data_IF_586821498583
#
_entry.id   IF_586821498583
#
_cell.length_a   1.000
_cell.length_b   1.000
_cell.length_c   1.000
_cell.angle_alpha   90.00
_cell.angle_beta   90.00
_cell.angle_gamma   90.00
#
_symmetry.space_group_name_H-M   'P 1'
#
loop_
_entity.id
_entity.type
_entity.pdbx_description
1 polymer ?
#
# COMPACT_ATOMS: atom_id res chain seq x y z
N UNK A 1 16.60 12.85 -28.01
CA UNK A 1 16.29 12.17 -26.72
C UNK A 1 17.36 10.26 -26.79
N UNK A 2 17.25 9.99 -25.82
CA UNK A 2 18.27 8.76 -25.11
C UNK A 2 17.26 7.57 -24.73
N UNK A 3 16.96 6.74 -24.83
CA UNK A 3 15.83 5.60 -24.42
C UNK A 3 16.78 4.28 -23.85
N UNK A 4 16.78 4.61 -22.77
CA UNK A 4 17.75 2.52 -22.64
C UNK A 4 16.20 1.79 -21.80
N UNK A 5 16.30 0.56 -22.87
CA UNK A 5 15.30 -0.25 -22.07
C UNK A 5 15.81 -1.58 -21.67
N UNK A 6 15.69 -1.95 -20.79
CA UNK A 6 15.73 -3.08 -19.48
C UNK A 6 14.94 -3.96 -19.81
N UNK A 7 15.59 -5.27 -20.16
CA UNK A 7 14.57 -6.26 -20.19
C UNK A 7 14.94 -7.57 -18.77
N UNK A 8 14.34 -7.66 -17.85
CA UNK A 8 13.92 -8.56 -16.78
C UNK A 8 13.84 -9.79 -17.53
N UNK A 9 14.71 -10.98 -16.69
CA UNK A 9 14.29 -12.30 -16.48
C UNK A 9 13.69 -12.88 -15.13
N UNK A 10 13.48 -12.15 -14.17
CA UNK A 10 13.61 -12.46 -13.09
C UNK A 10 13.20 -14.16 -12.93
N UNK A 11 14.65 -14.55 -12.78
CA UNK A 11 15.26 -15.77 -12.69
C UNK A 11 13.99 -16.45 -13.83
N UNK A 12 13.60 -17.61 -13.77
CA UNK A 12 12.82 -18.46 -14.87
C UNK A 12 11.38 -17.74 -15.28
N UNK A 13 10.75 -17.07 -14.32
CA UNK A 13 9.56 -16.53 -14.24
C UNK A 13 8.89 -15.55 -15.59
N UNK A 14 9.54 -15.12 -16.05
CA UNK A 14 10.02 -14.01 -17.49
C UNK A 14 10.42 -15.11 -18.40
N UNK A 15 11.98 -15.15 -18.33
CA UNK A 15 12.87 -16.22 -19.46
C UNK A 15 12.46 -17.64 -19.49
N UNK A 16 11.77 -17.72 -18.58
CA UNK A 16 11.40 -19.54 -19.22
C UNK A 16 9.97 -19.62 -20.38
N UNK A 17 9.52 -18.47 -20.40
CA UNK A 17 8.61 -18.33 -21.58
C UNK A 17 8.99 -17.96 -22.57
N UNK A 18 9.25 -16.53 -22.03
CA UNK A 18 9.56 -15.40 -23.05
C UNK A 18 10.84 -15.50 -23.42
N UNK A 19 11.85 -15.37 -24.87
CA UNK A 19 12.83 -15.54 -25.66
C UNK A 19 13.57 -14.00 -25.39
N UNK A 20 14.30 -13.31 -24.27
CA UNK A 20 14.29 -12.07 -23.71
C UNK A 20 15.39 -11.30 -24.65
N UNK A 21 16.23 -12.57 -25.29
CA UNK A 21 17.30 -12.60 -26.03
C UNK A 21 16.87 -11.28 -27.69
N UNK A 22 15.21 -12.21 -27.67
CA UNK A 22 14.80 -11.58 -29.30
C UNK A 22 14.39 -10.43 -29.02
N UNK A 23 13.60 -10.39 -27.82
CA UNK A 23 13.00 -8.91 -27.33
C UNK A 23 13.81 -7.83 -26.95
N UNK A 24 15.37 -7.66 -26.27
CA UNK A 24 16.49 -7.37 -26.60
C UNK A 24 16.77 -6.95 -27.83
N UNK A 25 16.70 -8.19 -28.59
CA UNK A 25 16.98 -7.72 -30.08
C UNK A 25 16.31 -6.63 -30.89
N UNK A 26 14.94 -6.89 -30.72
CA UNK A 26 13.90 -5.87 -31.00
C UNK A 26 13.72 -4.34 -30.53
N UNK A 27 14.21 -4.23 -29.26
CA UNK A 27 14.25 -2.97 -28.73
C UNK A 27 15.25 -2.12 -29.37
N UNK A 28 16.38 -2.93 -29.09
CA UNK A 28 17.47 -2.29 -29.93
C UNK A 28 17.57 -1.66 -31.21
N UNK A 29 16.65 -2.39 -32.08
CA UNK A 29 15.77 -1.41 -33.31
C UNK A 29 14.91 -0.36 -33.73
N UNK A 30 14.36 -0.66 -31.99
CA UNK A 30 13.16 0.93 -32.15
C UNK A 30 13.74 2.30 -31.95
N UNK A 31 12.91 3.48 -32.58
CA UNK A 31 13.68 4.69 -32.64
C UNK A 31 13.99 5.20 -31.28
N UNK A 32 15.47 6.37 -31.08
CA UNK A 32 16.14 6.70 -30.52
C UNK A 32 16.50 5.22 -29.08
N UNK A 33 15.90 4.25 -29.22
CA UNK A 33 16.82 3.33 -28.31
C UNK A 33 18.02 3.40 -28.38
N UNK A 34 19.07 3.87 -27.53
CA UNK A 34 20.85 3.62 -27.84
C UNK A 34 21.55 2.85 -26.76
N UNK A 35 20.57 2.27 -25.81
CA UNK A 35 20.94 0.79 -24.93
C UNK A 35 19.46 -0.11 -25.25
N UNK A 36 19.82 -1.38 -25.12
CA UNK A 36 19.04 -2.74 -24.97
C UNK A 36 19.54 -3.95 -24.26
N UNK A 37 19.45 -3.82 -22.59
CA UNK A 37 20.03 -4.70 -22.04
C UNK A 37 19.16 -5.78 -21.53
N UNK A 38 19.12 -6.77 -21.25
CA UNK A 38 18.74 -8.03 -20.60
C UNK A 38 19.57 -8.13 -18.73
N UNK A 39 18.70 -8.25 -18.31
CA UNK A 39 19.16 -8.31 -16.87
C UNK A 39 18.42 -9.21 -16.15
N UNK A 40 19.31 -10.31 -15.09
CA UNK A 40 18.64 -11.51 -14.50
C UNK A 40 17.83 -11.18 -13.57
N UNK A 41 17.75 -9.81 -12.45
CA UNK A 41 17.21 -9.41 -11.76
C UNK A 41 17.11 -7.78 -11.71
N UNK A 42 16.46 -7.04 -12.36
CA UNK A 42 16.24 -6.11 -12.62
C UNK A 42 16.41 -5.30 -11.29
N UNK A 43 15.57 -5.60 -10.60
CA UNK A 43 14.94 -4.88 -9.38
C UNK A 43 16.16 -5.25 -7.69
N UNK A 44 17.14 -6.24 -8.37
CA UNK A 44 18.45 -6.50 -7.22
C UNK A 44 19.52 -5.52 -7.23
N UNK A 45 20.51 -5.61 -6.31
CA UNK A 45 21.10 -4.10 -6.13
C UNK A 45 22.15 -3.78 -7.66
N UNK A 46 22.87 -5.25 -8.18
CA UNK A 46 23.43 -5.23 -9.20
C UNK A 46 22.79 -4.63 -10.76
N UNK A 47 21.46 -5.35 -10.64
CA UNK A 47 20.75 -4.60 -11.70
C UNK A 47 20.43 -3.02 -12.11
N UNK A 48 19.75 -2.55 -10.02
CA UNK A 48 19.81 -1.08 -10.15
C UNK A 48 21.13 -0.20 -10.53
N UNK A 49 22.13 -0.87 -10.32
CA UNK A 49 23.43 -0.04 -10.88
C UNK A 49 23.85 -0.04 -11.71
N UNK A 50 23.68 -1.11 -12.66
CA UNK A 50 23.17 -1.23 -14.06
C UNK A 50 22.93 -0.16 -14.58
N UNK A 51 21.60 -0.01 -14.26
CA UNK A 51 20.61 1.29 -14.64
C UNK A 51 21.15 2.66 -14.70
N UNK A 52 21.62 2.64 -13.76
CA UNK A 52 22.25 4.32 -13.01
C UNK A 52 23.71 4.23 -13.79
N UNK A 53 24.74 3.07 -13.73
CA UNK A 53 25.57 3.15 -14.50
C UNK A 53 24.99 3.16 -16.28
N UNK A 54 24.59 2.94 -17.03
CA UNK A 54 24.17 2.92 -18.00
C UNK A 54 23.47 4.61 -18.23
N UNK A 55 22.90 5.07 -17.21
CA UNK A 55 21.98 6.45 -17.49
C UNK A 55 23.21 7.58 -17.36
N UNK A 56 24.29 7.60 -16.57
CA UNK A 56 25.12 8.59 -16.54
C UNK A 56 26.39 8.29 -17.74
N UNK A 57 26.52 6.97 -17.91
CA UNK A 57 27.54 6.80 -19.16
C UNK A 57 26.91 7.06 -20.47
N UNK A 58 25.70 6.46 -20.90
CA UNK A 58 25.29 6.85 -21.89
C UNK A 58 24.36 7.75 -22.60
N UNK A 59 24.13 8.67 -21.11
CA UNK A 59 23.94 9.81 -21.14
C UNK A 59 22.12 9.84 -21.78
N UNK A 60 21.24 8.67 -21.21
CA UNK A 60 20.21 8.33 -21.37
C UNK A 60 19.19 9.44 -20.23
N UNK A 61 18.48 10.09 -21.19
CA UNK A 61 16.97 10.75 -20.63
C UNK A 61 15.61 10.26 -20.54
N UNK A 62 15.33 8.69 -20.49
CA UNK A 62 14.35 8.20 -20.73
C UNK A 62 14.41 6.28 -20.42
N UNK A 63 13.85 6.11 -19.42
CA UNK A 63 13.90 4.47 -19.59
C UNK A 63 12.71 3.85 -19.53
N UNK A 64 13.19 2.61 -20.22
CA UNK A 64 11.87 1.78 -20.20
C UNK A 64 11.94 0.02 -19.74
N UNK A 65 11.49 -0.21 -18.56
CA UNK A 65 11.69 -1.43 -17.81
C UNK A 65 10.64 -2.16 -17.72
N UNK A 66 11.13 -3.42 -18.96
CA UNK A 66 10.33 -4.74 -19.07
C UNK A 66 10.53 -5.42 -18.41
N UNK A 67 9.11 -5.31 -17.27
CA UNK A 67 9.52 -6.67 -15.88
C UNK A 67 8.07 -6.95 -15.80
N UNK A 68 8.36 -6.65 -13.72
CA UNK A 68 6.92 -7.18 -13.30
C UNK A 68 6.19 -5.85 -13.76
N UNK A 69 4.60 -5.93 -12.71
CA UNK A 69 3.58 -4.59 -12.70
C UNK A 69 4.37 -3.54 -12.07
N UNK A 70 3.96 -2.17 -12.47
CA UNK A 70 4.04 -1.10 -12.09
C UNK A 70 3.80 -1.04 -10.54
N UNK A 71 2.63 -1.91 -10.27
CA UNK A 71 2.26 -1.98 -9.03
C UNK A 71 3.19 -2.54 -7.97
N UNK A 72 3.89 -3.04 -8.10
CA UNK A 72 4.50 -3.65 -7.58
C UNK A 72 5.93 -2.83 -7.27
N UNK A 73 7.14 -2.43 -8.11
CA UNK A 73 8.47 -1.67 -8.81
C UNK A 73 8.74 -0.85 -8.89
N UNK A 74 7.35 -0.09 -9.57
CA UNK A 74 7.32 1.45 -10.36
C UNK A 74 8.17 2.29 -9.26
N UNK A 75 7.99 2.26 -7.83
CA UNK A 75 8.40 3.10 -7.06
C UNK A 75 9.70 3.08 -6.60
N UNK A 76 10.31 1.74 -6.86
CA UNK A 76 11.98 1.41 -6.96
C UNK A 76 12.55 1.85 -8.27
N UNK A 77 11.91 1.76 -9.36
CA UNK A 77 12.88 2.58 -10.61
C UNK A 77 12.91 3.54 -10.55
N UNK A 78 11.86 4.15 -9.99
CA UNK A 78 11.78 5.71 -10.07
C UNK A 78 12.32 6.38 -8.91
N UNK A 79 13.00 5.69 -7.94
CA UNK A 79 13.76 6.44 -7.06
C UNK A 79 15.39 5.94 -7.67
N UNK A 80 15.53 4.94 -8.51
CA UNK A 80 17.12 4.77 -9.04
C UNK A 80 17.19 6.10 -10.28
N UNK A 81 15.86 6.19 -11.05
CA UNK A 81 15.96 7.47 -11.62
C UNK A 81 16.33 8.56 -10.94
N UNK A 82 15.45 9.17 -9.67
CA UNK A 82 15.98 10.25 -8.63
C UNK A 82 17.45 10.02 -8.72
N UNK A 83 17.64 8.69 -8.18
CA UNK A 83 19.46 8.67 -7.60
C UNK A 83 20.56 8.89 -8.70
N UNK A 84 20.36 9.11 -10.12
CA UNK A 84 21.08 9.14 -10.73
C UNK A 84 20.79 10.09 -11.62
N UNK A 85 19.85 11.24 -11.16
CA UNK A 85 19.40 12.66 -11.46
C UNK A 85 18.71 12.79 -12.28
N UNK A 86 17.99 11.74 -12.47
CA UNK A 86 16.69 11.65 -14.08
C UNK A 86 15.69 12.11 -13.06
N UNK A 87 14.60 12.66 -13.86
CA UNK A 87 13.06 13.08 -13.50
C UNK A 87 12.79 11.70 -13.35
N UNK A 88 12.00 11.06 -12.36
CA UNK A 88 11.31 9.77 -11.84
C UNK A 88 10.26 9.73 -13.04
N UNK A 89 9.49 10.34 -13.44
CA UNK A 89 8.09 10.37 -14.45
C UNK A 89 8.74 10.53 -15.71
N UNK A 90 10.09 9.99 -16.09
CA UNK A 90 10.43 9.64 -17.57
C UNK A 90 10.63 8.10 -17.44
N UNK A 91 10.26 7.50 -16.32
CA UNK A 91 10.13 5.92 -16.34
C UNK A 91 8.90 5.24 -17.47
N UNK A 92 9.01 4.60 -18.12
CA UNK A 92 8.27 3.56 -18.18
C UNK A 92 8.49 2.27 -17.98
N UNK A 93 7.42 1.39 -17.25
CA UNK A 93 7.18 0.20 -16.89
C UNK A 93 6.15 -0.52 -17.67
N UNK A 94 7.09 -1.71 -18.38
CA UNK A 94 6.26 -2.59 -19.12
C UNK A 94 6.01 -4.07 -18.82
N UNK A 95 4.90 -4.43 -18.48
CA UNK A 95 4.66 -5.80 -17.77
C UNK A 95 4.79 -7.00 -18.57
N UNK A 96 5.76 -7.50 -18.43
CA UNK A 96 6.05 -8.77 -19.29
C UNK A 96 5.61 -10.17 -18.75
N UNK A 97 5.73 -9.48 -17.24
CA UNK A 97 5.46 -11.12 -16.10
C UNK A 97 4.04 -11.08 -15.93
N UNK A 98 3.29 -10.56 -15.11
CA UNK A 98 1.72 -11.12 -15.00
C UNK A 98 0.93 -10.88 -15.82
N UNK A 99 1.26 -9.59 -17.36
CA UNK A 99 0.72 -9.76 -18.57
C UNK A 99 1.33 -10.51 -19.60
N UNK A 100 2.54 -11.02 -19.14
CA UNK A 100 3.35 -11.50 -20.07
C UNK A 100 3.29 -12.87 -19.88
N UNK A 101 4.17 -13.53 -19.57
CA UNK A 101 5.08 -14.73 -19.13
C UNK A 101 3.90 -16.08 -18.07
N UNK A 102 3.53 -15.66 -17.17
CA UNK A 102 2.27 -15.69 -16.45
C UNK A 102 1.26 -16.70 -17.23
N UNK A 103 0.76 -15.84 -18.29
CA UNK A 103 -0.03 -16.09 -18.58
C UNK A 103 -0.30 -16.97 -20.08
N UNK A 104 0.57 -16.59 -20.49
CA UNK A 104 1.02 -17.05 -21.80
C UNK A 104 1.97 -18.29 -22.02
N UNK A 105 1.75 -19.30 -20.83
CA UNK A 105 3.03 -20.41 -20.97
C UNK A 105 2.97 -21.62 -22.39
N UNK A 106 2.05 -21.15 -23.37
CA UNK A 106 2.43 -22.07 -24.39
C UNK A 106 3.71 -21.45 -24.92
N UNK A 107 4.52 -22.39 -25.64
CA UNK A 107 5.70 -21.89 -25.94
C UNK A 107 5.71 -21.59 -27.47
N UNK A 108 4.67 -20.74 -28.27
CA UNK A 108 4.73 -20.97 -29.32
C UNK A 108 5.15 -19.69 -29.81
N UNK A 109 6.20 -19.13 -29.17
CA UNK A 109 6.58 -17.53 -29.96
C UNK A 109 5.31 -16.73 -29.78
N UNK A 110 4.47 -16.83 -29.72
CA UNK A 110 3.10 -15.10 -29.78
C UNK A 110 3.27 -14.59 -28.02
N UNK A 111 4.32 -15.46 -27.19
CA UNK A 111 4.06 -14.59 -25.75
C UNK A 111 4.82 -13.73 -26.14
N UNK A 112 6.20 -14.21 -26.90
CA UNK A 112 7.48 -13.23 -26.96
C UNK A 112 6.97 -12.12 -28.03
N UNK A 113 6.59 -12.11 -29.09
CA UNK A 113 5.73 -11.58 -30.09
C UNK A 113 4.69 -10.43 -29.08
N UNK A 114 3.81 -10.77 -28.27
CA UNK A 114 3.32 -10.32 -27.92
C UNK A 114 4.26 -9.27 -26.79
N UNK A 115 5.56 -9.51 -25.90
CA UNK A 115 6.52 -8.81 -25.05
C UNK A 115 6.88 -7.74 -26.10
N UNK A 116 7.30 -7.92 -27.37
CA UNK A 116 7.78 -7.24 -28.09
C UNK A 116 7.26 -5.95 -28.83
N UNK A 117 5.95 -6.11 -28.79
CA UNK A 117 5.03 -5.22 -29.22
C UNK A 117 4.53 -4.02 -27.78
N UNK A 118 4.27 -4.90 -26.80
CA UNK A 118 4.41 -4.25 -25.25
C UNK A 118 5.05 -3.35 -24.83
N UNK A 119 6.95 -3.63 -25.21
CA UNK A 119 8.27 -2.90 -24.98
C UNK A 119 8.18 -1.84 -26.21
N UNK A 120 7.82 -2.12 -27.15
CA UNK A 120 7.84 -1.16 -28.97
C UNK A 120 6.93 0.30 -28.35
N UNK A 121 5.15 -0.44 -27.54
CA UNK A 121 4.44 0.64 -26.82
C UNK A 121 4.71 1.63 -25.92
N UNK A 122 5.86 0.98 -25.00
CA UNK A 122 6.51 1.42 -23.73
C UNK A 122 7.41 2.56 -24.13
N UNK A 123 8.31 2.46 -25.18
CA UNK A 123 9.16 3.08 -26.21
C UNK A 123 8.43 4.53 -26.21
N UNK A 124 7.24 4.26 -27.32
CA UNK A 124 6.64 5.45 -27.67
C UNK A 124 5.80 5.84 -26.88
N UNK A 125 5.66 5.41 -25.82
CA UNK A 125 4.96 6.01 -25.05
C UNK A 125 5.92 6.80 -23.99
N UNK A 126 6.94 6.83 -23.23
CA UNK A 126 8.14 7.42 -22.63
C UNK A 126 8.66 8.39 -23.60
N UNK A 127 8.96 8.40 -24.92
CA UNK A 127 8.96 9.30 -25.59
C UNK A 127 8.66 10.62 -25.77
N UNK A 128 7.21 10.18 -24.98
CA UNK A 128 6.05 11.78 -25.27
C UNK A 128 5.90 12.01 -23.62
N UNK A 129 6.57 11.40 -23.03
CA UNK A 129 6.55 11.52 -21.51
C UNK A 129 7.42 12.93 -21.17
N UNK A 130 6.82 14.41 -20.32
CA UNK A 130 7.11 15.58 -19.93
C UNK A 130 7.51 15.30 -18.21
N UNK A 131 8.29 16.07 -17.86
CA UNK A 131 9.02 15.76 -16.32
C UNK A 131 7.75 16.39 -15.46
N UNK A 132 7.56 15.87 -14.58
CA UNK A 132 6.53 16.49 -13.52
C UNK A 132 7.38 16.46 -12.10
N UNK A 133 6.82 17.34 -11.46
CA UNK A 133 7.48 18.27 -9.87
C UNK A 133 6.95 17.29 -8.96
N UNK A 134 7.65 17.42 -7.93
CA UNK A 134 6.72 16.69 -6.76
C UNK A 134 6.01 18.00 -5.80
N UNK A 135 4.63 17.72 -5.72
CA UNK A 135 3.98 18.93 -5.44
C UNK A 135 4.15 18.42 -3.91
N UNK A 136 4.31 19.23 -2.77
CA UNK A 136 4.33 19.32 -1.62
C UNK A 136 2.74 19.76 -0.87
N UNK A 137 1.67 18.99 -0.10
CA UNK A 137 0.77 19.92 0.51
C UNK A 137 1.27 19.80 1.91
N UNK A 138 0.21 20.53 2.53
CA UNK A 138 0.23 20.30 4.15
C UNK A 138 -0.62 18.71 4.65
N UNK A 139 0.54 18.30 5.64
CA UNK A 139 -0.68 17.19 6.06
C UNK A 139 -1.12 17.15 7.62
N UNK A 140 -2.24 16.72 7.95
CA UNK A 140 -2.61 16.60 8.92
C UNK A 140 -2.21 15.26 9.42
N UNK A 141 -1.95 15.58 10.86
CA UNK A 141 -1.02 14.74 11.49
C UNK A 141 -1.69 13.76 12.35
N UNK A 142 -2.97 14.14 12.90
CA UNK A 142 -3.89 13.49 13.37
C UNK A 142 -4.48 12.16 12.93
N UNK A 143 -4.86 10.90 12.92
CA UNK A 143 -4.81 9.26 12.68
C UNK A 143 -6.24 9.02 13.26
N UNK A 144 -6.95 8.57 12.59
CA UNK A 144 -8.14 7.84 12.57
C UNK A 144 -8.17 6.75 12.41
N UNK A 145 -8.49 5.56 13.71
CA UNK A 145 -8.45 4.14 13.49
C UNK A 145 -10.12 3.99 13.25
N UNK A 146 -10.26 2.93 12.71
CA UNK A 146 -11.71 2.42 12.53
C UNK A 146 -11.77 1.50 13.03
N UNK A 147 -12.65 0.89 13.99
CA UNK A 147 -12.95 -0.15 14.68
C UNK A 147 -11.94 -0.03 15.84
N UNK A 148 -12.38 -0.43 17.39
CA UNK A 148 -11.49 -0.48 18.43
C UNK A 148 -11.60 -1.91 19.09
N UNK A 149 -11.36 -3.61 18.42
CA UNK A 149 -10.66 -4.59 18.82
C UNK A 149 -9.62 -4.22 18.98
N UNK A 150 -8.78 -5.79 19.72
CA UNK A 150 -7.81 -5.67 19.84
C UNK A 150 -6.15 -4.77 19.09
N UNK A 151 -6.45 -5.22 18.01
CA UNK A 151 -5.34 -4.55 17.01
C UNK A 151 -5.81 -3.19 16.60
N UNK A 152 -7.31 -2.66 16.94
CA UNK A 152 -7.21 -0.90 16.83
C UNK A 152 -6.72 -0.31 17.99
N UNK A 153 -7.17 -0.93 19.08
CA UNK A 153 -6.90 -0.85 20.23
C UNK A 153 -5.35 -0.27 20.09
N UNK A 154 -4.22 -0.98 20.33
CA UNK A 154 -2.78 -1.37 20.32
C UNK A 154 -2.71 -0.38 19.18
N UNK A 155 -3.22 -0.29 18.07
CA UNK A 155 -2.68 0.86 16.74
C UNK A 155 -2.88 2.12 17.51
N UNK A 156 -3.54 2.41 18.14
CA UNK A 156 -4.34 3.57 18.78
C UNK A 156 -3.10 3.96 20.18
N UNK A 157 -3.05 3.32 20.68
CA UNK A 157 -2.31 3.42 22.22
C UNK A 157 -0.99 2.99 21.37
N UNK A 158 -0.37 2.79 20.35
CA UNK A 158 0.98 2.65 19.58
C UNK A 158 1.57 4.14 19.63
N UNK A 159 0.45 5.03 18.71
CA UNK A 159 0.40 6.26 18.02
C UNK A 159 0.32 7.18 19.12
N UNK A 160 -0.86 7.07 19.85
CA UNK A 160 -0.86 8.30 21.10
C UNK A 160 0.45 8.06 22.22
N UNK A 161 1.13 7.29 22.31
CA UNK A 161 2.31 6.92 23.34
C UNK A 161 3.61 7.79 22.31
N UNK A 162 3.40 7.57 21.12
CA UNK A 162 4.20 8.78 20.46
C UNK A 162 3.97 9.85 19.86
N UNK A 163 3.22 10.51 21.20
CA UNK A 163 2.30 11.72 21.10
C UNK A 163 1.77 12.39 19.67
N UNK A 164 0.78 11.46 18.97
CA UNK A 164 -0.01 11.47 17.67
C UNK A 164 -1.29 11.66 18.20
N UNK A 165 -2.12 12.19 17.91
CA UNK A 165 -3.43 12.39 18.07
C UNK A 165 -4.57 11.60 17.13
N UNK A 166 -4.78 10.75 17.76
CA UNK A 166 -5.84 9.75 17.21
C UNK A 166 -7.02 9.79 17.79
N UNK A 167 -8.08 9.67 16.44
CA UNK A 167 -9.55 9.34 16.53
C UNK A 167 -9.62 7.97 16.93
N UNK A 168 -10.27 7.41 18.01
CA UNK A 168 -10.79 5.94 17.84
C UNK A 168 -12.10 5.46 17.86
N UNK A 169 -12.87 5.10 16.48
CA UNK A 169 -13.97 5.02 16.30
C UNK A 169 -14.39 3.25 16.58
N UNK A 170 -14.88 3.42 17.13
CA UNK A 170 -16.14 1.86 17.54
C UNK A 170 -17.43 1.76 17.08
N UNK A 171 -18.19 1.20 16.30
CA UNK A 171 -19.36 1.03 16.09
C UNK A 171 -20.41 0.53 17.13
N UNK A 172 -20.09 -0.53 18.33
CA UNK A 172 -20.47 -0.79 19.05
C UNK A 172 -20.76 -0.18 20.46
N UNK A 173 -21.25 -0.27 20.99
CA UNK A 173 -21.65 0.57 22.71
C UNK A 173 -20.17 0.41 23.31
N UNK A 174 -19.09 -0.57 23.28
CA UNK A 174 -17.99 -0.59 24.01
C UNK A 174 -17.04 -1.13 22.77
N UNK A 175 -15.53 -1.34 23.46
CA UNK A 175 -14.55 -1.88 23.31
C UNK A 175 -14.19 -2.59 23.17
N UNK A 176 -13.22 -3.29 22.85
CA UNK A 176 -12.74 -4.68 23.11
C UNK A 176 -12.99 -5.88 21.95
N UNK A 177 -13.85 -5.73 20.72
CA UNK A 177 -14.37 -6.44 19.85
C UNK A 177 -14.28 -8.27 19.93
N UNK A 178 -14.20 -9.05 19.43
CA UNK A 178 -14.37 -10.24 19.49
C UNK A 178 -13.33 -11.17 20.69
N UNK A 179 -12.17 -10.45 20.76
CA UNK A 179 -11.06 -11.03 21.82
C UNK A 179 -11.91 -10.43 23.58
N UNK A 180 -12.37 -9.58 23.51
CA UNK A 180 -13.71 -9.29 24.73
C UNK A 180 -14.82 -10.93 25.11
N UNK A 181 -14.99 -11.34 23.99
CA UNK A 181 -16.03 -12.37 23.99
C UNK A 181 -15.21 -13.88 23.97
N UNK A 182 -13.90 -13.85 24.69
CA UNK A 182 -12.89 -14.92 24.01
C UNK A 182 -12.95 -15.20 25.90
N UNK A 183 -13.20 -16.28 26.28
CA UNK A 183 -12.35 -17.21 27.43
C UNK A 183 -10.93 -16.75 27.80
N UNK A 184 -10.31 -17.45 26.91
CA UNK A 184 -8.72 -17.48 26.77
C UNK A 184 -8.09 -17.56 25.77
N UNK A 185 -6.82 -16.96 25.63
CA UNK A 185 -6.39 -16.92 24.40
C UNK A 185 -5.06 -17.77 24.38
N UNK A 186 -4.95 -18.75 23.50
CA UNK A 186 -3.56 -19.77 22.94
C UNK A 186 -2.82 -18.94 22.40
N UNK A 187 -1.61 -19.32 22.56
CA UNK A 187 -0.99 -20.62 23.27
C UNK A 187 -0.83 -20.69 24.55
N UNK A 188 -0.89 -19.25 25.76
CA UNK A 188 -0.82 -19.91 26.74
C UNK A 188 -2.28 -19.68 27.63
N UNK A 189 -2.89 -20.05 27.44
CA UNK A 189 -4.52 -20.16 27.49
C UNK A 189 -4.37 -18.99 29.05
N UNK A 190 -4.28 -18.02 28.70
CA UNK A 190 -4.66 -16.21 29.62
C UNK A 190 -6.07 -16.26 29.26
N UNK A 191 -6.59 -15.74 30.46
CA UNK A 191 -7.55 -15.40 30.79
C UNK A 191 -7.81 -13.60 29.54
N UNK A 192 -8.69 -13.73 28.86
CA UNK A 192 -8.70 -12.90 27.29
C UNK A 192 -8.92 -11.75 28.01
N UNK A 193 -9.50 -11.06 28.86
CA UNK A 193 -9.82 -10.21 29.54
C UNK A 193 -8.81 -9.51 30.41
N UNK A 194 -8.27 -10.25 31.12
CA UNK A 194 -7.37 -10.12 32.17
C UNK A 194 -6.02 -9.19 31.17
N UNK A 195 -5.60 -9.65 29.73
CA UNK A 195 -4.79 -9.10 28.83
C UNK A 195 -5.08 -7.68 28.27
N UNK A 196 -6.39 -7.70 27.59
CA UNK A 196 -7.58 -6.88 26.86
C UNK A 196 -7.68 -5.75 27.81
N UNK A 197 -8.54 -5.92 29.11
CA UNK A 197 -9.04 -4.85 29.90
C UNK A 197 -8.23 -4.09 30.22
N UNK A 198 -7.05 -4.21 30.84
CA UNK A 198 -6.12 -2.93 31.10
C UNK A 198 -5.43 -1.92 29.74
N UNK A 199 -5.43 -2.90 28.70
CA UNK A 199 -5.07 -1.83 27.61
C UNK A 199 -6.72 -1.51 27.14
N UNK A 200 -8.22 -1.17 27.25
CA UNK A 200 -9.42 -1.05 26.97
C UNK A 200 -9.32 0.42 28.56
N UNK A 201 -8.65 0.09 29.41
CA UNK A 201 -8.86 1.13 30.67
C UNK A 201 -8.01 2.10 30.10
N UNK A 202 -6.56 2.02 28.99
CA UNK A 202 -5.56 2.78 28.83
C UNK A 202 -6.01 3.74 27.70
N UNK A 203 -6.93 3.10 26.81
CA UNK A 203 -7.29 4.11 25.73
C UNK A 203 -8.55 4.70 26.32
N UNK A 204 -9.34 4.83 27.13
CA UNK A 204 -10.13 5.48 27.99
C UNK A 204 -9.71 6.42 28.67
N UNK A 205 -8.47 6.15 29.22
CA UNK A 205 -7.71 7.52 30.52
C UNK A 205 -6.48 8.19 29.16
N UNK A 206 -6.29 7.87 28.07
CA UNK A 206 -5.10 8.28 27.43
C UNK A 206 -5.13 10.08 26.82
N UNK A 207 -5.05 10.83 26.93
CA UNK A 207 -5.15 12.69 26.65
C UNK A 207 -5.25 12.48 24.72
N UNK A 208 -4.06 11.70 24.54
CA UNK A 208 -4.11 11.96 22.29
C UNK A 208 -5.31 11.13 22.06
N UNK A 209 -6.27 10.47 22.72
CA UNK A 209 -7.00 9.25 22.17
C UNK A 209 -8.34 10.38 22.66
N UNK A 210 -9.13 10.57 21.18
CA UNK A 210 -10.09 10.43 21.23
C UNK A 210 -11.77 9.56 20.97
N UNK A 211 -12.17 8.49 21.70
CA UNK A 211 -12.19 7.61 21.32
C UNK A 211 -14.34 8.13 21.30
N UNK A 212 -14.70 7.47 20.48
CA UNK A 212 -16.35 7.52 19.89
C UNK A 212 -16.96 6.57 19.75
N UNK A 213 -17.59 5.34 20.40
CA UNK A 213 -18.37 4.22 20.74
C UNK A 213 -19.60 4.68 20.29
N UNK A 214 -20.23 3.25 20.37
CA UNK A 214 -21.62 3.82 19.42
C UNK A 214 -21.61 4.82 18.16
N UNK A 215 -20.74 4.46 17.25
CA UNK A 215 -20.57 5.45 15.86
C UNK A 215 -19.76 5.01 15.16
N UNK A 216 -20.29 5.37 13.90
CA UNK A 216 -19.74 4.49 12.22
C UNK A 216 -19.06 5.66 11.52
N UNK A 217 -18.52 5.22 10.60
CA UNK A 217 -18.05 6.20 9.82
C UNK A 217 -18.67 6.35 8.45
N UNK A 218 -19.43 7.16 8.26
CA UNK A 218 -20.51 7.13 7.04
C UNK A 218 -19.76 7.46 5.31
N UNK A 219 -18.71 8.27 5.82
CA UNK A 219 -17.64 9.16 4.15
C UNK A 219 -16.44 9.02 4.47
N UNK A 220 -15.80 8.83 3.64
CA UNK A 220 -14.48 9.11 3.62
C UNK A 220 -13.91 9.68 1.95
N UNK A 221 -13.99 11.28 2.06
CA UNK A 221 -13.26 11.93 1.13
C UNK A 221 -11.94 12.81 1.41
N UNK A 222 -11.13 12.77 0.12
CA UNK A 222 -9.91 13.60 0.30
C UNK A 222 -8.62 12.16 -0.26
N UNK A 223 -7.23 12.99 0.53
CA UNK A 223 -6.03 12.03 -0.14
C UNK A 223 -5.34 12.10 1.10
N UNK A 224 -4.53 11.06 0.73
CA UNK A 224 -3.57 11.05 2.13
C UNK A 224 -2.65 12.21 2.75
N UNK A 225 -2.95 12.47 3.76
CA UNK A 225 -2.75 13.54 4.99
C UNK A 225 -3.83 14.68 4.61
N UNK A 226 -4.62 14.65 3.77
CA UNK A 226 -5.68 15.76 3.90
C UNK A 226 -7.22 14.40 3.45
N UNK A 227 -7.67 14.34 4.75
CA UNK A 227 -8.82 13.02 4.85
C UNK A 227 -9.94 14.10 5.27
N UNK A 228 -11.54 14.18 4.68
CA UNK A 228 -12.25 14.87 5.20
C UNK A 228 -13.37 13.39 5.14
N UNK A 229 -13.13 13.40 7.29
CA UNK A 229 -14.29 12.36 7.67
C UNK A 229 -15.59 12.33 7.78
N UNK A 230 -16.67 11.75 7.88
CA UNK A 230 -18.12 12.24 8.10
C UNK A 230 -18.21 10.49 8.73
N UNK A 231 -19.25 10.59 9.84
CA UNK A 231 -19.73 9.82 10.91
C UNK A 231 -21.00 9.89 11.58
N UNK A 232 -21.23 9.20 12.46
CA UNK A 232 -22.59 9.39 13.07
C UNK A 232 -22.54 8.48 14.14
N UNK A 233 -22.42 9.01 15.35
CA UNK A 233 -22.74 8.89 16.67
C UNK A 233 -24.47 8.42 16.62
N UNK A 234 -24.63 7.11 17.35
CA UNK A 234 -26.07 6.94 17.46
C UNK A 234 -26.27 7.20 18.83
N UNK A 235 -27.60 7.81 18.87
CA UNK A 235 -28.04 8.19 20.79
C UNK A 235 -28.06 6.89 21.37
N UNK A 236 -27.63 7.07 22.60
CA UNK A 236 -27.39 5.96 23.56
C UNK A 236 -29.08 5.71 24.57
N UNK A 237 -29.44 6.95 23.67
CA UNK A 237 -30.96 7.45 24.77
C UNK A 237 -30.28 7.57 26.15
N UNK A 238 -28.89 7.51 26.66
CA UNK A 238 -28.72 7.82 27.79
C UNK A 238 -28.12 8.66 27.87
N UNK A 239 -27.73 9.98 29.03
CA UNK A 239 -26.72 10.68 28.79
C UNK A 239 -25.54 10.23 29.31
N UNK A 240 -24.40 10.16 28.87
CA UNK A 240 -23.13 9.66 29.16
C UNK A 240 -22.40 10.03 30.24
N UNK A 241 -22.90 11.56 30.59
CA UNK A 241 -22.10 12.60 31.50
C UNK A 241 -23.01 11.96 32.96
N UNK A 242 -24.20 11.62 32.48
CA UNK A 242 -24.94 11.48 34.31
C UNK A 242 -24.90 9.76 34.60
N UNK A 243 -24.50 9.33 33.73
CA UNK A 243 -24.60 7.74 33.59
C UNK A 243 -23.47 6.90 34.91
N UNK A 244 -23.75 6.23 36.31
CA UNK A 244 -22.94 5.77 36.64
C UNK A 244 -23.01 4.24 36.58
N UNK A 245 -22.79 3.57 35.32
CA UNK A 245 -22.72 2.52 35.28
C UNK A 245 -23.53 1.02 36.25
N UNK A 246 -24.40 1.58 37.01
CA UNK A 246 -25.12 0.52 37.73
C UNK A 246 -26.33 0.38 36.98
N UNK A 247 -25.93 -0.99 35.84
CA UNK A 247 -26.94 -1.56 35.19
C UNK A 247 -28.00 -2.12 36.23
N UNK A 248 -27.31 -3.11 37.43
CA UNK A 248 -28.65 -3.47 37.87
C UNK A 248 -29.56 -2.88 38.56
N UNK A 249 -29.89 -1.78 38.53
CA UNK A 249 -30.73 -0.89 38.86
C UNK A 249 -31.80 -0.62 37.82
N UNK A 250 -30.89 -0.39 36.83
CA UNK A 250 -32.07 0.28 35.49
C UNK A 250 -32.64 -1.02 34.65
N UNK A 251 -31.64 -2.13 34.23
CA UNK A 251 -31.78 -3.13 33.05
C UNK A 251 -33.00 -3.93 34.33
N UNK A 252 -33.19 -4.15 35.63
CA UNK A 252 -34.00 -5.53 36.25
C UNK A 252 -35.44 -4.48 36.47
N UNK A 253 -35.55 -3.36 36.27
CA UNK A 253 -36.56 -3.13 36.15
C UNK A 253 -37.79 -2.77 34.24
N UNK A 254 -36.87 -3.56 32.96
CA UNK A 254 -36.77 -3.41 31.90
C UNK A 254 -37.76 -4.54 31.77
N UNK A 255 -39.00 -4.29 31.54
CA UNK A 255 -40.02 -5.22 31.08
C UNK A 255 -39.70 -6.47 29.44
N UNK A 256 -39.18 -5.76 29.27
CA UNK A 256 -38.38 -6.37 27.69
C UNK A 256 -36.84 -7.03 27.19
N UNK A 257 -36.96 -8.40 27.24
CA UNK A 257 -35.87 -8.90 26.70
C UNK A 257 -35.73 -9.25 25.56
N UNK A 258 -34.05 -9.31 25.02
CA UNK A 258 -33.63 -8.96 23.46
C UNK A 258 -32.29 -10.13 24.06
N UNK A 259 -32.55 -10.78 22.54
CA UNK A 259 -31.59 -11.48 22.37
C UNK A 259 -30.41 -11.19 22.15
#
# INVERSE_FOLDING_TARGET
>A
MRIGVYICHCGTNIAGTIDVEEVRKHASMLKDVVVARDIQFACGDSGQEQVKKDILEEKLDRIVMAACSPRLHEVTFRRVLEQSGLNKHFLEMVNIREQGSWVHTNKNGLATQKVKELVAMGVARVALLSPLEKRTVPANKDVLVIGAGVAGIEAALTLANMGVKVHLVEREPTIGGKMALMNEVFPNNDCSLCVLAPKMSDVQNNPNITLYTNSEITGVRGRAGNYLITGVTKPRYVDPRKCKGCIDICAKVCPIDVP
#
